data_IF_322462524780
#
_entry.id   IF_322462524780
#
_cell.length_a   1.000
_cell.length_b   1.000
_cell.length_c   1.000
_cell.angle_alpha   90.00
_cell.angle_beta   90.00
_cell.angle_gamma   90.00
#
_symmetry.space_group_name_H-M   'P 1'
#
loop_
_entity.id
_entity.type
_entity.pdbx_description
1 polymer ?
#
# COMPACT_ATOMS: atom_id res chain seq x y z
N UNK A 1 -14.83 -27.00 -9.63
CA UNK A 1 -14.14 -26.71 -8.20
C UNK A 1 -13.00 -26.68 -8.45
N UNK A 2 -12.39 -26.97 -9.73
CA UNK A 2 -11.23 -27.29 -9.58
C UNK A 2 -9.50 -26.72 -10.05
N UNK A 3 -10.28 -25.37 -10.79
CA UNK A 3 -8.90 -24.47 -11.02
C UNK A 3 -8.24 -23.54 -10.26
N UNK A 4 -8.90 -23.11 -9.24
CA UNK A 4 -8.18 -22.16 -7.69
C UNK A 4 -7.05 -23.09 -7.15
N UNK A 5 -6.55 -24.40 -7.27
CA UNK A 5 -5.85 -24.90 -6.19
C UNK A 5 -4.70 -24.83 -6.76
N UNK A 6 -4.48 -24.70 -8.12
CA UNK A 6 -3.42 -24.94 -9.43
C UNK A 6 -2.40 -23.25 -9.36
N UNK A 7 -3.39 -22.34 -8.76
CA UNK A 7 -2.73 -21.14 -9.13
C UNK A 7 -1.38 -21.19 -7.79
N UNK A 8 -2.17 -21.44 -6.17
CA UNK A 8 -1.02 -21.33 -4.64
C UNK A 8 -0.07 -22.69 -5.48
N UNK A 9 -0.10 -23.53 -6.15
CA UNK A 9 1.19 -24.60 -5.93
C UNK A 9 2.01 -24.19 -6.87
N UNK A 10 1.90 -23.39 -7.77
CA UNK A 10 2.72 -22.85 -8.76
C UNK A 10 3.61 -21.56 -8.28
N UNK A 11 3.53 -21.21 -7.16
CA UNK A 11 3.85 -19.87 -6.74
C UNK A 11 5.44 -21.09 -5.21
N UNK A 12 4.52 -22.14 -5.10
CA UNK A 12 5.96 -22.72 -4.29
C UNK A 12 6.75 -23.72 -5.07
N UNK A 13 6.90 -23.98 -6.84
CA UNK A 13 7.67 -25.00 -7.34
C UNK A 13 8.89 -23.62 -7.79
N UNK A 14 8.31 -22.65 -8.03
CA UNK A 14 9.17 -21.49 -8.25
C UNK A 14 10.54 -20.81 -7.01
N UNK A 15 9.61 -21.06 -6.13
CA UNK A 15 10.92 -21.16 -4.94
C UNK A 15 12.05 -22.17 -5.02
N UNK A 16 11.36 -23.36 -5.59
CA UNK A 16 12.50 -24.38 -5.24
C UNK A 16 13.37 -24.59 -6.96
N UNK A 17 13.11 -24.08 -7.71
CA UNK A 17 13.68 -24.06 -8.93
C UNK A 17 14.99 -22.31 -8.58
N UNK A 18 14.46 -21.54 -8.09
CA UNK A 18 15.68 -20.69 -7.80
C UNK A 18 16.73 -21.34 -6.96
N UNK A 19 16.52 -22.26 -5.75
CA UNK A 19 17.40 -22.71 -5.08
C UNK A 19 18.40 -23.62 -5.71
N UNK A 20 17.98 -24.50 -6.89
CA UNK A 20 19.15 -25.16 -6.98
C UNK A 20 20.11 -24.35 -8.26
N UNK A 21 19.63 -23.31 -9.15
CA UNK A 21 20.65 -22.21 -9.89
C UNK A 21 21.51 -21.49 -9.32
N UNK A 22 21.30 -20.84 -7.66
CA UNK A 22 22.46 -20.01 -6.91
C UNK A 22 23.97 -20.60 -6.98
N UNK A 23 23.47 -22.20 -7.21
CA UNK A 23 25.31 -22.95 -6.54
C UNK A 23 26.29 -22.50 -7.53
N UNK A 24 25.87 -22.34 -9.07
CA UNK A 24 27.01 -22.50 -10.18
C UNK A 24 27.73 -21.63 -10.76
N UNK A 25 26.88 -20.04 -10.38
CA UNK A 25 28.12 -18.91 -10.53
C UNK A 25 29.09 -18.29 -9.47
N UNK A 26 29.89 -19.24 -8.96
CA UNK A 26 31.15 -18.46 -8.30
C UNK A 26 32.44 -17.56 -9.08
N UNK A 27 32.51 -16.92 -10.19
CA UNK A 27 33.26 -16.19 -11.03
C UNK A 27 32.90 -15.19 -11.11
N UNK A 28 31.51 -14.43 -11.08
CA UNK A 28 31.11 -13.06 -11.13
C UNK A 28 30.89 -12.17 -10.05
N UNK A 29 31.43 -12.68 -9.24
CA UNK A 29 30.56 -12.11 -7.28
C UNK A 29 32.04 -10.84 -7.23
N UNK A 30 33.14 -11.06 -7.46
CA UNK A 30 34.52 -9.69 -7.07
C UNK A 30 33.64 -8.23 -7.99
N UNK A 31 32.85 -8.45 -8.79
CA UNK A 31 32.97 -6.86 -9.84
C UNK A 31 31.69 -6.91 -9.17
N UNK A 32 30.51 -7.48 -9.04
CA UNK A 32 29.26 -7.26 -8.47
C UNK A 32 29.13 -6.50 -7.21
N UNK A 33 29.68 -6.97 -6.25
CA UNK A 33 30.22 -6.68 -4.69
C UNK A 33 30.40 -4.95 -5.20
N UNK A 34 31.35 -4.71 -5.95
CA UNK A 34 32.22 -3.17 -5.56
C UNK A 34 31.43 -2.38 -6.49
N UNK A 35 29.70 -2.76 -7.17
CA UNK A 35 29.03 -1.47 -7.37
C UNK A 35 27.55 -1.58 -6.63
N UNK A 36 27.39 -2.57 -6.14
CA UNK A 36 26.48 -2.93 -4.96
C UNK A 36 26.34 -1.65 -3.72
N UNK A 37 28.10 -2.17 -3.52
CA UNK A 37 28.68 -1.28 -2.35
C UNK A 37 28.86 0.12 -2.91
N UNK A 38 28.65 0.73 -4.09
CA UNK A 38 28.67 1.89 -4.32
C UNK A 38 27.58 2.60 -5.09
N UNK A 39 26.34 1.95 -4.30
CA UNK A 39 25.21 2.74 -4.64
C UNK A 39 24.85 3.29 -3.53
N UNK A 40 25.67 4.20 -2.99
CA UNK A 40 25.30 5.22 -2.19
C UNK A 40 25.27 6.84 -2.78
N UNK A 41 23.90 7.58 -2.38
CA UNK A 41 24.17 9.08 -2.60
C UNK A 41 25.09 9.45 -1.27
N UNK A 42 25.72 9.88 -1.24
CA UNK A 42 26.27 11.29 -0.06
C UNK A 42 25.17 12.26 -0.15
N UNK A 43 24.26 12.62 1.44
CA UNK A 43 23.37 13.37 1.74
C UNK A 43 21.74 12.61 0.97
N UNK A 44 21.30 11.67 1.56
CA UNK A 44 19.97 11.13 1.14
C UNK A 44 18.79 11.34 2.55
N UNK A 45 17.99 11.66 2.94
CA UNK A 45 16.69 11.87 3.49
C UNK A 45 15.77 10.71 3.59
N UNK A 46 16.00 9.95 4.97
CA UNK A 46 14.46 8.66 5.20
C UNK A 46 13.23 9.44 4.47
N UNK A 47 12.74 8.98 3.73
CA UNK A 47 10.77 9.25 3.23
C UNK A 47 10.39 8.40 4.27
N UNK A 48 9.76 8.82 5.55
CA UNK A 48 8.65 7.94 6.47
C UNK A 48 7.59 8.98 6.43
N UNK A 49 6.57 8.32 7.04
CA UNK A 49 5.80 9.05 8.02
C UNK A 49 5.85 9.33 8.96
N UNK A 50 5.77 10.78 9.55
CA UNK A 50 6.07 11.16 10.80
C UNK A 50 4.37 11.68 11.15
N UNK A 51 4.30 11.11 12.55
CA UNK A 51 3.05 11.21 13.24
C UNK A 51 1.66 10.99 11.78
N UNK A 52 2.07 9.89 11.43
CA UNK A 52 0.84 9.59 10.28
C UNK A 52 0.90 10.40 8.50
N UNK A 53 1.68 11.41 8.67
CA UNK A 53 1.89 12.45 7.79
C UNK A 53 2.85 12.16 6.91
N UNK A 54 2.95 11.79 5.24
CA UNK A 54 4.05 11.38 4.28
C UNK A 54 4.18 13.31 4.00
N UNK A 55 5.71 13.72 4.22
CA UNK A 55 6.29 14.67 3.96
C UNK A 55 7.34 14.63 2.56
N UNK A 56 6.83 14.70 1.21
CA UNK A 56 7.36 14.46 0.28
C UNK A 56 8.00 15.87 -0.41
N UNK A 57 9.57 16.95 -0.45
CA UNK A 57 9.57 17.77 -0.99
C UNK A 57 10.16 17.42 -2.36
N UNK A 58 9.58 18.00 -3.16
CA UNK A 58 10.49 18.70 -4.44
C UNK A 58 12.52 19.14 -4.26
N UNK A 59 13.01 18.86 -5.34
CA UNK A 59 14.19 19.15 -5.14
C UNK A 59 15.27 18.24 -4.03
N UNK A 60 14.24 17.10 -3.27
CA UNK A 60 15.27 16.41 -2.17
C UNK A 60 15.03 15.21 -2.63
N UNK A 61 16.70 14.81 -2.43
CA UNK A 61 17.07 13.14 -2.75
C UNK A 61 16.16 12.17 -1.57
N UNK A 62 15.51 11.03 -1.32
CA UNK A 62 15.40 10.30 -0.44
C UNK A 62 15.66 9.31 -0.63
N UNK A 63 16.01 8.39 0.65
CA UNK A 63 15.86 6.91 0.28
C UNK A 63 14.33 6.57 0.76
N UNK A 64 13.88 5.49 0.30
CA UNK A 64 12.51 4.77 0.95
C UNK A 64 12.90 3.21 1.25
N UNK A 65 12.23 3.03 1.77
CA UNK A 65 12.53 1.17 2.21
C UNK A 65 11.62 0.56 1.40
N UNK A 66 12.40 -0.64 1.14
CA UNK A 66 11.73 -1.71 0.14
C UNK A 66 11.09 -2.74 1.04
N UNK A 67 10.35 -3.85 0.10
CA UNK A 67 10.08 -5.20 1.02
C UNK A 67 11.39 -5.99 0.79
N UNK A 68 11.87 -6.36 -0.07
CA UNK A 68 13.21 -7.30 0.09
C UNK A 68 14.62 -6.89 1.07
N UNK A 69 14.20 -6.23 1.71
CA UNK A 69 15.10 -5.62 2.54
C UNK A 69 16.28 -4.31 1.69
N UNK A 70 16.65 -3.50 2.37
CA UNK A 70 16.96 -2.28 1.90
C UNK A 70 16.29 -1.16 1.27
N UNK A 71 16.73 -0.22 0.55
CA UNK A 71 16.35 1.05 -0.01
C UNK A 71 16.68 1.05 -1.23
N UNK A 72 15.52 1.84 -2.05
CA UNK A 72 15.56 2.56 -3.33
C UNK A 72 16.16 3.97 -3.09
N UNK A 73 16.73 4.70 -3.81
CA UNK A 73 17.24 5.83 -3.96
C UNK A 73 16.42 6.92 -4.66
N UNK A 74 15.36 7.83 -4.59
CA UNK A 74 14.87 8.32 -5.43
C UNK A 74 15.15 9.76 -5.64
N UNK A 75 14.97 10.35 -6.15
CA UNK A 75 14.74 12.01 -6.55
C UNK A 75 13.61 12.42 -7.04
N UNK A 76 13.04 13.58 -6.39
CA UNK A 76 11.80 14.55 -6.49
C UNK A 76 12.21 15.39 -6.83
N UNK A 77 11.17 15.88 -8.25
CA UNK A 77 11.88 16.59 -9.41
C UNK A 77 10.59 17.49 -9.48
N UNK A 78 10.66 18.69 -9.84
CA UNK A 78 9.53 19.83 -10.44
C UNK A 78 7.81 19.05 -9.24
N UNK A 79 7.00 19.28 -9.93
CA UNK A 79 5.93 18.33 -9.17
C UNK A 79 5.54 17.44 -8.37
N UNK A 80 6.75 17.19 -8.07
CA UNK A 80 6.98 16.25 -7.11
C UNK A 80 6.78 14.80 -8.07
N UNK A 81 7.67 14.93 -9.20
CA UNK A 81 7.81 13.74 -9.96
C UNK A 81 9.04 12.55 -9.70
N UNK A 82 8.38 11.71 -9.20
CA UNK A 82 9.64 10.85 -8.08
C UNK A 82 9.93 9.65 -9.15
N UNK A 83 11.31 10.04 -9.72
CA UNK A 83 12.83 8.64 -10.29
C UNK A 83 13.58 7.71 -9.39
N UNK A 84 13.65 7.02 -10.06
CA UNK A 84 15.11 6.32 -8.96
C UNK A 84 16.27 7.27 -9.49
N UNK A 85 16.79 7.42 -8.48
CA UNK A 85 18.37 8.09 -8.32
C UNK A 85 19.38 7.36 -9.82
N UNK A 86 19.09 6.44 -9.34
CA UNK A 86 20.22 5.56 -10.56
C UNK A 86 20.36 5.61 -11.97
N UNK A 87 19.37 5.68 -12.69
CA UNK A 87 18.90 6.72 -13.81
C UNK A 87 19.89 8.07 -13.92
N UNK A 88 19.97 8.75 -13.00
CA UNK A 88 20.52 10.11 -13.11
C UNK A 88 21.82 9.85 -12.92
N UNK A 89 22.18 8.80 -12.23
CA UNK A 89 23.47 8.68 -11.94
C UNK A 89 24.40 7.95 -13.02
N UNK A 90 23.71 6.73 -12.80
CA UNK A 90 24.57 6.10 -13.89
C UNK A 90 23.61 5.92 -15.36
N UNK A 91 23.60 6.77 -16.18
CA UNK A 91 22.98 6.92 -17.29
C UNK A 91 22.90 5.83 -18.30
N UNK A 92 24.04 5.01 -18.74
CA UNK A 92 24.44 4.36 -19.41
C UNK A 92 24.75 2.65 -18.90
N UNK A 93 24.22 2.61 -17.66
CA UNK A 93 24.21 1.26 -17.15
C UNK A 93 23.45 0.12 -17.25
N UNK A 94 23.08 -0.61 -17.80
CA UNK A 94 22.53 -1.67 -18.14
C UNK A 94 21.64 -2.10 -16.19
N UNK A 95 20.78 -1.86 -15.86
CA UNK A 95 20.11 -2.04 -14.72
C UNK A 95 20.26 -3.49 -13.77
N UNK A 96 20.58 -4.45 -14.62
CA UNK A 96 20.20 -6.10 -14.64
C UNK A 96 22.10 -6.50 -14.35
N UNK A 97 22.73 -5.06 -14.42
CA UNK A 97 24.14 -5.25 -14.18
C UNK A 97 24.25 -5.11 -12.71
N UNK A 98 23.47 -4.33 -12.05
CA UNK A 98 24.10 -3.86 -10.59
C UNK A 98 22.33 -4.45 -9.72
N UNK A 99 21.57 -4.92 -9.83
CA UNK A 99 20.21 -5.16 -9.18
C UNK A 99 19.68 -6.59 -9.82
N UNK A 100 19.57 -7.49 -9.08
CA UNK A 100 18.69 -8.41 -9.31
C UNK A 100 17.14 -8.20 -9.78
N UNK A 101 16.73 -8.56 -11.03
CA UNK A 101 15.23 -8.51 -11.22
C UNK A 101 14.60 -8.37 -9.71
N UNK A 102 14.25 -9.01 -9.17
CA UNK A 102 13.59 -9.06 -7.32
C UNK A 102 13.81 -7.82 -6.96
N UNK A 103 14.97 -7.27 -6.70
CA UNK A 103 15.49 -6.12 -6.03
C UNK A 103 14.73 -4.55 -7.06
N UNK A 104 15.00 -5.10 -8.32
CA UNK A 104 15.03 -3.72 -9.13
C UNK A 104 13.32 -3.67 -9.20
N UNK A 105 12.65 -4.81 -8.84
CA UNK A 105 10.83 -4.97 -9.47
C UNK A 105 10.70 -4.34 -8.02
N UNK A 106 10.80 -4.89 -6.77
CA UNK A 106 10.50 -3.96 -5.87
C UNK A 106 10.91 -2.38 -5.08
N UNK A 107 12.50 -1.84 -5.90
CA UNK A 107 12.21 -0.86 -6.22
C UNK A 107 11.81 0.45 -6.61
N UNK A 108 10.97 -0.35 -7.81
CA UNK A 108 10.39 0.28 -8.94
C UNK A 108 8.86 0.05 -7.92
N UNK A 109 8.31 -0.76 -7.65
CA UNK A 109 6.92 -0.90 -7.32
C UNK A 109 6.84 0.06 -6.27
N UNK A 110 7.89 0.52 -4.80
CA UNK A 110 8.40 1.37 -4.12
C UNK A 110 8.29 3.03 -4.36
N UNK A 111 9.01 3.17 -5.48
CA UNK A 111 9.10 4.28 -6.43
C UNK A 111 7.61 4.74 -6.78
N UNK A 112 7.24 4.15 -7.46
CA UNK A 112 5.62 4.20 -7.86
C UNK A 112 4.85 4.63 -7.34
N UNK A 113 4.52 3.79 -6.08
CA UNK A 113 3.73 4.35 -4.83
C UNK A 113 4.18 5.74 -4.27
N UNK A 114 5.28 5.81 -3.93
CA UNK A 114 5.71 7.21 -3.62
C UNK A 114 5.50 8.23 -4.37
N UNK A 115 5.37 7.85 -5.80
CA UNK A 115 5.35 8.67 -7.03
C UNK A 115 3.43 9.12 -7.00
N UNK A 116 2.85 8.03 -6.65
CA UNK A 116 1.05 8.35 -6.85
C UNK A 116 0.77 9.28 -5.71
N UNK A 117 1.20 8.84 -4.14
CA UNK A 117 1.07 9.12 -3.07
C UNK A 117 1.35 10.43 -2.92
N UNK A 118 2.45 10.90 -3.30
CA UNK A 118 3.19 12.12 -3.61
C UNK A 118 3.17 13.08 -4.40
N UNK A 119 2.89 12.69 -5.21
CA UNK A 119 2.19 13.20 -6.98
C UNK A 119 1.29 14.73 -6.34
N UNK A 120 1.35 14.84 -7.39
CA UNK A 120 0.89 16.31 -7.57
C UNK A 120 -1.23 15.83 -8.28
N UNK A 121 -1.59 14.85 -7.59
CA UNK A 121 -2.97 14.82 -7.72
C UNK A 121 -3.99 14.94 -7.12
N UNK A 122 -5.11 15.09 -7.55
CA UNK A 122 -6.23 15.02 -6.26
C UNK A 122 -6.30 13.73 -5.25
N UNK A 123 -6.90 13.87 -4.06
CA UNK A 123 -6.68 12.57 -3.07
C UNK A 123 -7.57 11.15 -4.12
N UNK A 124 -8.64 11.69 -4.52
CA UNK A 124 -9.56 10.32 -5.02
C UNK A 124 -8.69 9.86 -6.43
N UNK A 125 -8.00 11.10 -6.97
CA UNK A 125 -7.11 10.24 -7.91
C UNK A 125 -6.15 9.23 -7.62
N UNK A 126 -5.22 9.53 -6.88
CA UNK A 126 -4.19 9.20 -6.32
C UNK A 126 -4.86 7.93 -5.57
N UNK A 127 -6.23 7.54 -4.86
CA UNK A 127 -6.57 6.07 -4.31
C UNK A 127 -6.94 5.39 -6.00
N UNK A 128 -7.81 5.92 -6.64
CA UNK A 128 -7.83 5.04 -8.08
C UNK A 128 -6.71 4.40 -8.76
N UNK A 129 -5.33 5.47 -8.85
CA UNK A 129 -4.23 4.99 -9.21
C UNK A 129 -3.88 3.76 -8.29
N UNK A 130 -4.12 3.95 -7.30
CA UNK A 130 -3.35 2.47 -6.30
C UNK A 130 -4.10 1.79 -6.67
N UNK A 131 -5.63 1.71 -6.90
CA UNK A 131 -6.13 0.68 -6.99
C UNK A 131 -6.33 -0.01 -8.72
N UNK A 132 -5.87 1.01 -9.58
CA UNK A 132 -5.05 0.09 -10.69
C UNK A 132 -3.73 -0.25 -10.53
N UNK A 133 -2.80 0.10 -10.02
CA UNK A 133 -1.64 0.24 -10.08
C UNK A 133 -1.11 -1.22 -9.04
N UNK A 134 -1.68 -1.13 -7.74
CA UNK A 134 -1.40 -1.61 -6.99
C UNK A 134 -3.06 -2.52 -6.62
N UNK A 135 -3.21 -3.84 -7.45
CA UNK A 135 -4.90 -4.44 -7.14
C UNK A 135 -4.37 -5.36 -6.00
N UNK A 136 -3.78 -5.74 -5.25
CA UNK A 136 -3.62 -6.65 -4.20
C UNK A 136 -3.41 -5.23 -2.96
N UNK A 137 -4.15 -5.12 -2.50
CA UNK A 137 -3.98 -3.81 -1.23
C UNK A 137 -3.55 -4.20 -0.37
N UNK A 138 -3.02 -5.48 -0.24
CA UNK A 138 -1.85 -6.04 1.29
C UNK A 138 -0.57 -5.64 0.65
N UNK A 139 -0.02 -5.15 -0.45
CA UNK A 139 1.05 -4.76 -1.04
C UNK A 139 1.22 -3.16 -0.78
N UNK A 140 -0.06 -2.50 -1.19
CA UNK A 140 -0.05 -1.05 -0.72
C UNK A 140 0.03 -0.92 0.63
N UNK A 141 -0.59 -2.07 1.80
CA UNK A 141 -0.29 -1.88 3.03
C UNK A 141 1.17 -2.19 3.37
N UNK A 142 1.81 -2.90 3.32
CA UNK A 142 3.21 -3.80 3.14
C UNK A 142 4.26 -2.71 2.76
N UNK A 143 4.13 -1.51 1.83
CA UNK A 143 4.57 -0.59 1.52
C UNK A 143 4.27 0.66 2.37
N UNK A 144 3.16 0.76 2.49
CA UNK A 144 2.74 2.19 3.59
C UNK A 144 3.32 1.93 4.97
N UNK A 145 3.32 0.44 5.09
CA UNK A 145 3.83 0.38 6.96
C UNK A 145 5.43 0.34 7.07
N UNK A 146 5.68 -0.34 5.66
CA UNK A 146 7.33 -0.13 5.52
C UNK A 146 8.07 1.41 5.82
N UNK A 147 7.05 2.38 4.99
CA UNK A 147 7.36 3.65 5.46
C UNK A 147 6.73 4.24 6.45
N UNK A 148 6.77 3.55 7.60
CA UNK A 148 6.48 3.86 9.15
C UNK A 148 4.39 4.45 9.05
N UNK A 149 3.59 4.54 8.15
CA UNK A 149 2.22 4.57 8.37
C UNK A 149 1.97 3.15 9.26
N UNK A 150 0.88 3.92 9.92
CA UNK A 150 0.08 2.74 10.99
C UNK A 150 -1.42 2.64 10.83
N UNK A 151 -1.86 1.31 10.36
CA UNK A 151 -2.80 0.73 10.60
C UNK A 151 -3.76 1.25 11.16
N UNK A 152 -5.41 1.29 11.45
CA UNK A 152 -6.92 1.35 11.98
C UNK A 152 -6.15 2.91 11.94
N UNK A 153 -5.60 3.78 11.44
CA UNK A 153 -5.55 5.15 11.83
C UNK A 153 -5.84 6.03 10.71
N UNK A 154 -6.23 7.82 10.72
CA UNK A 154 -5.96 8.16 9.81
C UNK A 154 -4.47 9.14 9.59
N UNK A 155 -3.97 8.79 7.98
CA UNK A 155 -2.65 9.18 7.44
C UNK A 155 -2.89 10.04 6.32
N UNK A 156 -2.08 11.21 6.13
CA UNK A 156 -2.25 12.28 5.29
C UNK A 156 -1.05 11.91 4.37
N UNK A 157 -0.98 11.59 2.87
CA UNK A 157 -0.20 11.23 1.83
C UNK A 157 0.63 12.97 0.80
N UNK A 158 0.32 13.59 1.98
CA UNK A 158 0.98 14.85 1.74
C UNK A 158 0.68 15.98 2.76
N UNK A 159 1.84 16.83 3.34
CA UNK A 159 1.70 17.91 3.63
C UNK A 159 0.12 18.87 4.28
N UNK A 160 -0.43 19.39 3.21
CA UNK A 160 -1.69 19.64 3.46
C UNK A 160 -2.68 18.90 2.32
N UNK A 161 -2.90 17.47 2.51
CA UNK A 161 -3.50 16.41 1.73
C UNK A 161 -4.86 16.24 2.96
N UNK A 162 -6.09 16.31 2.30
CA UNK A 162 -7.14 15.34 3.28
C UNK A 162 -6.45 14.34 4.08
N UNK A 163 -6.91 13.83 4.88
CA UNK A 163 -6.66 12.44 5.74
C UNK A 163 -7.63 11.36 4.99
N UNK A 164 -7.21 10.00 4.61
CA UNK A 164 -7.42 8.78 4.83
C UNK A 164 -7.57 7.99 5.49
N UNK A 165 -8.34 7.22 5.69
CA UNK A 165 -8.28 6.36 7.04
C UNK A 165 -7.54 5.21 6.23
N UNK A 166 -6.36 4.84 7.20
CA UNK A 166 -5.87 3.28 6.51
C UNK A 166 -5.98 1.84 7.55
N UNK A 167 -7.32 1.25 6.46
CA UNK A 167 -7.45 -0.08 7.07
C UNK A 167 -6.41 -1.20 7.43
N UNK A 168 -6.61 -1.92 8.29
CA UNK A 168 -5.89 -3.23 8.26
C UNK A 168 -5.83 -4.36 6.90
N UNK A 169 -6.43 -4.40 6.46
CA UNK A 169 -6.78 -5.12 5.23
C UNK A 169 -5.97 -4.63 4.21
N UNK A 170 -5.39 -2.99 4.49
CA UNK A 170 -4.66 -2.44 3.16
C UNK A 170 -5.55 -1.21 2.70
N UNK A 171 -6.69 -1.33 2.76
CA UNK A 171 -7.71 -0.51 1.71
C UNK A 171 -7.27 1.02 2.46
N UNK A 172 -7.80 2.10 1.80
CA UNK A 172 -7.51 3.76 2.33
C UNK A 172 -8.77 3.81 1.61
N UNK A 173 -9.84 4.62 2.76
CA UNK A 173 -11.13 5.41 2.64
C UNK A 173 -10.83 7.10 2.66
N UNK A 174 -11.49 7.30 1.95
CA UNK A 174 -11.92 8.75 1.98
C UNK A 174 -13.06 9.25 2.96
N UNK A 175 -13.37 10.47 3.50
CA UNK A 175 -14.07 10.60 4.80
C UNK A 175 -15.77 10.33 3.72
N UNK A 176 -15.51 10.58 2.37
CA UNK A 176 -16.78 10.70 1.39
C UNK A 176 -17.04 9.29 1.31
N UNK A 177 -15.95 8.42 0.98
CA UNK A 177 -16.08 6.76 1.13
C UNK A 177 -16.73 6.08 2.63
N UNK A 178 -16.27 6.72 3.79
CA UNK A 178 -16.95 6.37 5.23
C UNK A 178 -18.57 6.94 5.21
N UNK A 179 -18.32 8.26 5.00
CA UNK A 179 -20.23 8.58 4.86
C UNK A 179 -20.89 7.86 4.10
N UNK A 180 -20.50 7.37 2.43
CA UNK A 180 -21.45 6.57 1.76
C UNK A 180 -21.56 5.01 1.98
N UNK A 181 -20.67 4.39 2.82
CA UNK A 181 -21.31 3.37 3.23
C UNK A 181 -21.86 3.51 4.49
N UNK A 182 -21.94 4.31 5.51
CA UNK A 182 -22.47 4.41 6.35
C UNK A 182 -24.19 4.85 6.14
N UNK A 183 -24.46 5.54 4.96
CA UNK A 183 -25.53 5.82 4.58
C UNK A 183 -26.45 4.80 3.63
N UNK A 184 -25.11 3.58 2.99
CA UNK A 184 -25.74 2.44 2.62
C UNK A 184 -26.38 1.44 3.52
N UNK A 185 -25.53 1.29 4.73
CA UNK A 185 -26.23 0.33 5.88
C UNK A 185 -27.36 1.21 6.22
N UNK A 186 -27.17 2.32 6.64
CA UNK A 186 -28.88 2.93 7.17
C UNK A 186 -30.34 2.74 6.25
N UNK A 187 -30.02 2.95 4.85
CA UNK A 187 -30.58 2.74 3.79
C UNK A 187 -31.13 1.22 3.27
N UNK A 188 -30.37 0.26 3.85
CA UNK A 188 -30.69 -1.20 3.62
C UNK A 188 -32.11 -1.33 4.43
N UNK A 189 -32.82 -2.14 4.18
CA UNK A 189 -33.92 -2.89 4.91
C UNK A 189 -32.90 -4.65 4.84
N UNK A 190 -32.06 -4.60 6.23
CA UNK A 190 -31.96 -6.09 6.58
C UNK A 190 -32.97 -7.26 7.16
N UNK A 191 -34.30 -6.90 7.28
CA UNK A 191 -35.09 -8.04 7.29
C UNK A 191 -35.07 -8.85 5.74
N UNK A 192 -34.77 -8.49 4.74
CA UNK A 192 -34.90 -8.18 3.18
C UNK A 192 -33.31 -9.58 3.32
N UNK A 193 -32.51 -9.49 4.11
CA UNK A 193 -31.97 -10.57 3.91
C UNK A 193 -31.56 -11.55 5.02
N UNK A 194 -32.52 -11.60 5.92
CA UNK A 194 -32.95 -12.38 6.89
C UNK A 194 -32.28 -12.20 8.26
N UNK A 195 -32.48 -10.86 8.45
CA UNK A 195 -31.96 -10.47 9.63
C UNK A 195 -33.09 -9.79 11.01
N UNK A 196 -33.48 -9.37 12.11
CA UNK A 196 -34.31 -9.00 13.15
C UNK A 196 -33.71 -8.34 13.87
N UNK A 197 -34.88 -7.81 14.93
CA UNK A 197 -34.92 -7.14 16.07
C UNK A 197 -33.58 -7.66 17.04
N UNK A 198 -33.36 -9.31 16.84
CA UNK A 198 -32.86 -9.99 17.42
C UNK A 198 -31.05 -9.83 17.16
N UNK A 199 -31.02 -9.73 16.25
CA UNK A 199 -29.89 -9.75 15.03
C UNK A 199 -28.59 -8.00 15.61
N UNK A 200 -27.61 -8.51 16.05
CA UNK A 200 -26.33 -7.98 16.45
C UNK A 200 -25.71 -7.82 15.40
N UNK A 201 -25.81 -6.10 15.13
CA UNK A 201 -24.59 -5.37 14.47
C UNK A 201 -23.20 -4.72 14.78
N UNK A 202 -21.97 -5.54 15.22
CA UNK A 202 -20.97 -4.85 15.87
C UNK A 202 -20.53 -3.75 14.82
N UNK A 203 -20.65 -2.76 14.66
CA UNK A 203 -19.59 -1.51 14.01
C UNK A 203 -19.06 -0.49 14.46
N UNK A 204 -17.16 -0.65 14.40
CA UNK A 204 -16.77 0.29 15.17
C UNK A 204 -16.61 -0.16 16.74
N UNK A 205 -16.72 -1.40 16.61
CA UNK A 205 -16.46 -2.02 17.92
C UNK A 205 -17.96 -1.39 19.42
N UNK A 206 -19.15 -0.47 18.46
CA UNK A 206 -20.55 -0.56 19.05
C UNK A 206 -21.40 -1.29 18.57
N UNK A 207 -22.56 -1.88 19.57
CA UNK A 207 -23.42 -2.75 19.34
C UNK A 207 -24.82 -1.68 18.77
N UNK A 208 -25.16 -1.73 17.70
CA UNK A 208 -26.36 -1.61 16.94
C UNK A 208 -27.60 -2.79 16.21
N UNK A 209 -28.16 -2.24 16.71
CA UNK A 209 -29.75 -3.51 16.60
C UNK A 209 -30.66 -2.71 15.21
N UNK A 210 -31.47 -3.71 14.40
CA UNK A 210 -32.36 -3.38 13.54
C UNK A 210 -33.83 -2.51 13.99
N UNK A 211 -34.23 -1.71 13.59
CA UNK A 211 -35.16 -0.79 13.94
C UNK A 211 -36.65 -1.68 13.83
N UNK A 212 -38.05 -2.02 14.01
CA UNK A 212 -39.20 -2.27 13.67
C UNK A 212 -39.76 -2.32 12.27
N UNK A 213 -38.35 -1.59 11.36
CA UNK A 213 -38.94 -1.46 9.99
C UNK A 213 -37.54 -1.70 9.52
N UNK A 214 -36.33 -2.95 10.06
CA UNK A 214 -35.21 -3.70 9.54
C UNK A 214 -34.29 -2.88 9.03
N UNK A 215 -34.11 -1.57 9.82
CA UNK A 215 -32.61 -0.87 9.08
C UNK A 215 -32.15 -0.27 10.81
N UNK A 216 -30.73 0.04 9.98
CA UNK A 216 -30.11 0.37 10.90
C UNK A 216 -30.16 1.71 11.48
N UNK A 217 -29.66 2.21 12.43
CA UNK A 217 -29.45 4.13 12.72
C UNK A 217 -28.32 4.10 13.47
N UNK A 218 -27.08 4.02 12.64
CA UNK A 218 -25.76 4.25 12.82
C UNK A 218 -26.05 5.69 12.54
N UNK A 219 -24.99 6.27 13.50
CA UNK A 219 -25.05 7.82 13.41
C UNK A 219 -23.77 8.18 13.19
N UNK A 220 -23.71 9.39 12.64
CA UNK A 220 -22.43 10.42 11.47
C UNK A 220 -21.00 10.08 12.68
N UNK A 221 -20.11 10.25 11.90
CA UNK A 221 -18.86 9.39 12.21
C UNK A 221 -18.66 8.58 12.96
N UNK A 222 -19.26 7.44 12.40
CA UNK A 222 -19.31 6.07 12.94
C UNK A 222 -18.42 5.15 11.61
N UNK A 223 -17.32 4.41 11.53
CA UNK A 223 -16.48 3.80 10.68
C UNK A 223 -17.47 2.69 10.02
N UNK A 224 -17.54 2.44 9.13
CA UNK A 224 -18.60 1.18 8.81
C UNK A 224 -17.48 0.67 7.61
N UNK A 225 -17.08 0.57 7.60
CA UNK A 225 -15.20 -0.78 6.48
C UNK A 225 -16.13 -1.66 6.68
N UNK A 226 -15.68 -2.44 5.81
CA UNK A 226 -16.06 -3.84 6.03
C UNK A 226 -15.24 -4.68 7.20
N UNK A 227 -14.21 -4.67 7.46
CA UNK A 227 -13.29 -5.04 8.22
C UNK A 227 -13.96 -4.69 9.57
N UNK A 228 -14.62 -3.67 9.92
CA UNK A 228 -15.37 -3.20 11.02
C UNK A 228 -16.83 -3.59 11.26
N UNK A 229 -17.12 -4.14 10.35
CA UNK A 229 -18.45 -4.65 10.69
C UNK A 229 -18.88 -6.00 10.72
N UNK A 230 -19.51 -6.88 11.95
CA UNK A 230 -19.73 -7.71 12.32
C UNK A 230 -21.31 -8.02 12.86
N UNK A 231 -21.66 -8.95 11.65
CA UNK A 231 -23.10 -9.36 11.81
C UNK A 231 -23.48 -10.58 13.10
N UNK A 232 -24.07 -10.51 13.84
CA UNK A 232 -24.23 -11.65 14.82
C UNK A 232 -25.59 -12.36 14.88
N UNK A 233 -25.97 -12.93 13.94
CA UNK A 233 -27.67 -13.80 13.92
C UNK A 233 -28.32 -14.00 14.94
#
# INVERSE_FOLDING_TARGET
MYSKISSYMNYKNNFNILKSNILNNKTSTNKINSIANKYSSANLSELKFNNNVLNLKSGVNYKIKTLMHGYAEISVRGNNNVNLLFYDKYPNTDVSEVFSEGEFNDMAQSTKLVNIIGGNYPLDEKLNLLRIFFPNCQEVKARLESLGAETGKFIQLGTNSEKVLFEPNGWLYTQDDINGLRDAYNRNNFSDFGYNENSKFEIDGKEFKLDSTGHLNIPEGTICTPDRVKVIK
#
